data_IF_706025592449
#
_entry.id   IF_706025592449
#
_cell.length_a   1.000
_cell.length_b   1.000
_cell.length_c   1.000
_cell.angle_alpha   90.00
_cell.angle_beta   90.00
_cell.angle_gamma   90.00
#
_symmetry.space_group_name_H-M   'P 1'
#
loop_
_entity.id
_entity.type
_entity.pdbx_description
1 polymer ?
#
# COMPACT_ATOMS: atom_id res chain seq x y z
N UNK A 1 16.29 -15.53 1.67
CA UNK A 1 16.25 -14.51 0.87
C UNK A 1 16.57 -13.29 1.03
N UNK A 2 17.68 -12.23 1.07
CA UNK A 2 18.28 -11.02 1.62
C UNK A 2 17.69 -9.92 1.06
N UNK A 3 16.96 -8.61 1.66
CA UNK A 3 16.77 -7.61 0.73
C UNK A 3 17.88 -6.67 1.19
N UNK A 4 18.53 -5.94 -0.30
CA UNK A 4 19.64 -5.37 -0.48
C UNK A 4 19.95 -4.52 0.18
N UNK A 5 18.41 -3.60 0.39
CA UNK A 5 18.02 -2.11 0.90
C UNK A 5 17.97 -2.24 2.40
N UNK A 6 17.17 -2.96 3.19
CA UNK A 6 17.34 -2.73 4.58
C UNK A 6 17.82 -4.38 5.26
N UNK A 7 18.66 -5.47 4.73
CA UNK A 7 19.23 -6.55 5.24
C UNK A 7 18.49 -7.43 5.25
N UNK A 8 16.94 -7.56 5.69
CA UNK A 8 15.49 -8.45 5.91
C UNK A 8 16.00 -9.71 5.60
N UNK A 9 15.89 -10.45 6.29
CA UNK A 9 15.43 -11.90 5.79
C UNK A 9 14.69 -12.45 5.56
N UNK A 10 14.32 -13.02 4.28
CA UNK A 10 13.20 -13.58 4.01
C UNK A 10 13.50 -15.63 3.42
N UNK A 11 11.91 -15.93 4.29
CA UNK A 11 12.38 -17.73 4.09
C UNK A 11 12.01 -18.45 2.42
N UNK A 12 11.51 -17.25 1.21
CA UNK A 12 10.82 -17.78 0.19
C UNK A 12 11.43 -16.55 0.03
N UNK A 13 11.64 -16.87 -1.85
CA UNK A 13 12.15 -15.50 -2.62
C UNK A 13 10.89 -14.72 -3.31
N UNK A 14 9.70 -15.46 -3.08
CA UNK A 14 8.40 -14.40 -3.90
C UNK A 14 8.01 -13.52 -2.53
N UNK A 15 8.50 -13.71 -1.32
CA UNK A 15 8.31 -13.35 -0.11
C UNK A 15 9.08 -11.72 0.26
N UNK A 16 10.63 -12.28 -0.56
CA UNK A 16 11.61 -11.20 -0.49
C UNK A 16 11.08 -10.29 -1.99
N UNK A 17 10.84 -10.67 -3.04
CA UNK A 17 9.96 -9.91 -4.52
C UNK A 17 8.97 -8.90 -3.99
N UNK A 18 8.27 -9.29 -2.88
CA UNK A 18 7.01 -8.86 -2.40
C UNK A 18 7.53 -7.41 -1.37
N UNK A 19 8.48 -7.93 -0.72
CA UNK A 19 9.32 -7.19 0.00
C UNK A 19 9.43 -5.99 -0.60
N UNK A 20 10.47 -5.90 -1.45
CA UNK A 20 11.11 -4.77 -1.95
C UNK A 20 10.63 -3.73 -2.76
N UNK A 21 8.84 -4.28 -3.11
CA UNK A 21 8.27 -3.30 -3.75
C UNK A 21 8.06 -2.35 -2.11
N UNK A 22 7.61 -2.47 -1.17
CA UNK A 22 7.74 -1.35 0.03
C UNK A 22 8.78 -0.12 -0.12
N UNK A 23 10.26 -0.33 -0.62
CA UNK A 23 10.94 0.40 -0.71
C UNK A 23 10.77 1.23 -1.91
N UNK A 24 10.13 0.80 -3.02
CA UNK A 24 9.35 1.94 -4.60
C UNK A 24 8.53 2.84 -4.14
N UNK A 25 7.90 2.79 -3.00
CA UNK A 25 6.87 3.52 -1.84
C UNK A 25 6.09 3.42 -3.56
N UNK A 26 6.11 2.70 -4.64
CA UNK A 26 4.79 2.41 -5.28
C UNK A 26 3.76 1.67 -5.17
N UNK A 27 2.12 2.39 -5.07
CA UNK A 27 1.18 1.64 -4.68
C UNK A 27 0.80 1.85 -5.97
N UNK A 28 0.58 0.53 -6.76
CA UNK A 28 -0.37 0.84 -8.19
C UNK A 28 -2.11 0.90 -8.02
N UNK A 29 -2.32 0.06 -6.69
CA UNK A 29 -3.51 -0.22 -6.38
C UNK A 29 -4.63 0.62 -6.04
N UNK A 30 -5.57 0.93 -5.88
CA UNK A 30 -6.20 2.06 -5.24
C UNK A 30 -7.76 1.17 -5.34
N UNK A 31 -8.37 1.64 -4.21
CA UNK A 31 -9.76 1.56 -3.95
C UNK A 31 -10.77 2.90 -4.74
N UNK A 32 -11.39 2.63 -5.51
CA UNK A 32 -12.25 3.51 -6.08
C UNK A 32 -13.46 4.15 -4.95
N UNK A 33 -13.49 3.31 -3.61
CA UNK A 33 -14.44 4.28 -3.05
C UNK A 33 -14.14 5.26 -2.05
N UNK A 34 -12.63 5.02 -1.72
CA UNK A 34 -11.93 5.85 -0.30
C UNK A 34 -11.06 6.15 -0.52
N UNK A 35 -10.24 6.14 -2.03
CA UNK A 35 -9.30 6.88 -2.68
C UNK A 35 -7.60 5.86 -2.60
N UNK A 36 -7.89 5.27 -1.16
CA UNK A 36 -6.35 4.55 -0.63
C UNK A 36 -5.67 4.09 -1.44
N UNK A 37 -4.13 3.94 -1.57
CA UNK A 37 -3.75 3.33 -2.33
C UNK A 37 -3.31 2.12 -1.65
N UNK A 38 -2.67 1.23 -2.24
CA UNK A 38 -1.91 -0.12 -1.29
C UNK A 38 -1.16 -0.47 -3.08
N UNK A 39 0.00 -1.16 -1.90
CA UNK A 39 1.27 -1.46 -2.80
C UNK A 39 0.81 -3.18 -3.43
N UNK A 40 -0.03 -3.96 -2.96
CA UNK A 40 -0.34 -5.07 -3.21
C UNK A 40 -1.82 -4.70 -3.77
N UNK A 41 -2.54 -5.84 -4.70
CA UNK A 41 -3.73 -6.24 -4.78
C UNK A 41 -4.53 -7.30 -4.00
N UNK A 42 -3.90 -7.96 -2.90
CA UNK A 42 -4.25 -8.64 -1.95
C UNK A 42 -4.72 -7.51 -1.02
N UNK A 43 -3.92 -6.68 -0.55
CA UNK A 43 -4.13 -5.84 0.85
C UNK A 43 -5.57 -4.94 0.33
N UNK A 44 -5.36 -4.63 -1.08
CA UNK A 44 -6.57 -3.84 -1.76
C UNK A 44 -7.98 -4.65 -2.02
N UNK A 45 -8.13 -6.21 -1.92
CA UNK A 45 -9.20 -7.26 -1.89
C UNK A 45 -9.63 -7.06 -0.39
N UNK A 46 -8.55 -7.34 0.56
CA UNK A 46 -9.24 -7.23 1.84
C UNK A 46 -9.65 -6.11 2.23
N UNK A 47 -8.90 -4.62 1.80
CA UNK A 47 -10.01 -3.62 1.96
C UNK A 47 -11.05 -3.39 1.78
N UNK A 48 -11.05 -3.96 0.58
CA UNK A 48 -13.03 -3.81 -0.15
C UNK A 48 -13.61 -5.03 0.18
N UNK A 49 -13.42 -6.07 0.59
CA UNK A 49 -14.17 -7.04 1.52
C UNK A 49 -14.89 -6.65 3.15
N UNK A 50 -13.76 -5.56 3.34
CA UNK A 50 -14.41 -5.06 5.12
C UNK A 50 -14.73 -4.23 4.45
N UNK A 51 -16.25 -3.98 4.66
CA UNK A 51 -16.98 -2.84 4.63
C UNK A 51 -16.65 -1.54 5.48
N UNK A 52 -15.20 -1.34 5.91
CA UNK A 52 -14.51 -0.09 6.53
C UNK A 52 -13.89 0.74 5.46
N UNK A 53 -14.41 0.74 4.73
CA UNK A 53 -13.79 1.84 3.41
C UNK A 53 -14.13 3.24 4.04
N UNK A 54 -13.47 3.43 5.43
CA UNK A 54 -13.97 5.20 6.05
C UNK A 54 -13.39 6.16 5.02
N UNK A 55 -14.00 6.78 4.03
CA UNK A 55 -13.59 7.95 3.29
C UNK A 55 -13.02 9.05 4.26
N UNK A 56 -11.25 8.52 3.92
CA UNK A 56 -10.49 10.26 4.00
C UNK A 56 -10.67 11.27 3.07
N UNK A 57 -11.63 11.61 2.98
CA UNK A 57 -11.72 13.19 2.45
C UNK A 57 -11.16 14.32 3.34
N UNK A 58 -9.69 14.16 3.40
CA UNK A 58 -9.20 15.26 3.60
C UNK A 58 -9.38 16.34 2.80
N UNK A 59 -10.27 17.17 2.89
CA UNK A 59 -10.33 18.48 2.09
C UNK A 59 -9.03 19.13 2.90
N UNK A 60 -8.23 19.54 2.70
CA UNK A 60 -7.12 20.09 2.25
C UNK A 60 -7.84 21.43 1.96
N UNK A 61 -8.22 22.23 2.64
CA UNK A 61 -9.11 23.80 1.85
C UNK A 61 -7.71 24.29 3.25
N UNK A 62 -6.81 24.43 2.37
CA UNK A 62 -5.85 25.65 3.00
C UNK A 62 -6.66 26.98 2.25
N UNK A 63 -7.48 27.62 2.69
CA UNK A 63 -7.17 28.59 2.19
C UNK A 63 -5.90 29.91 2.24
N UNK A 64 -5.73 30.52 1.53
CA UNK A 64 -4.38 31.17 1.15
C UNK A 64 -5.03 33.10 2.16
N UNK A 65 -4.47 33.07 3.29
CA UNK A 65 -4.84 34.31 3.62
C UNK A 65 -3.21 34.74 4.15
#
# INVERSE_FOLDING_TARGET
YKCPTCNQSFSRNHDLKRHVKIHSGVKPHQCQRCGKRFGRSDALKRHSLVKRCRNLRTTTTSIAS
#
